data_IF_731868351149
#
_entry.id   IF_731868351149
#
_cell.length_a   1.000
_cell.length_b   1.000
_cell.length_c   1.000
_cell.angle_alpha   90.00
_cell.angle_beta   90.00
_cell.angle_gamma   90.00
#
_symmetry.space_group_name_H-M   'P 1'
#
loop_
_entity.id
_entity.type
_entity.pdbx_description
1 polymer ?
#
# COMPACT_ATOMS: atom_id res chain seq x y z
N UNK A 1 -2.18 -22.52 -3.51
CA UNK A 1 -2.90 -22.29 -2.41
C UNK A 1 -3.32 -20.44 -2.15
N UNK A 2 -4.49 -19.94 -2.44
CA UNK A 2 -4.57 -18.83 -2.71
C UNK A 2 -5.37 -18.60 -1.48
N UNK A 3 -4.83 -17.28 -0.68
CA UNK A 3 -5.35 -16.50 0.56
C UNK A 3 -6.54 -15.75 0.29
N UNK A 4 -8.03 -16.20 0.69
CA UNK A 4 -8.86 -15.11 0.24
C UNK A 4 -9.75 -14.43 1.66
N UNK A 5 -10.49 -13.77 1.10
CA UNK A 5 -11.68 -12.82 2.28
C UNK A 5 -12.62 -13.77 2.66
N UNK A 6 -13.50 -13.65 4.09
CA UNK A 6 -13.70 -14.47 4.49
C UNK A 6 -15.45 -14.16 4.19
N UNK A 7 -16.03 -13.84 3.30
CA UNK A 7 -17.30 -13.57 3.20
C UNK A 7 -18.33 -14.94 2.37
N UNK A 8 -19.15 -15.08 3.16
CA UNK A 8 -20.28 -16.17 2.83
C UNK A 8 -21.16 -15.60 2.08
N UNK A 9 -21.49 -15.45 0.77
CA UNK A 9 -22.34 -15.07 0.14
C UNK A 9 -23.40 -15.79 0.98
N UNK A 10 -24.48 -14.90 1.25
CA UNK A 10 -25.84 -14.88 1.25
C UNK A 10 -25.97 -16.30 1.10
N UNK A 11 -26.27 -17.21 2.41
CA UNK A 11 -27.35 -18.16 2.91
C UNK A 11 -26.85 -19.85 2.74
N UNK A 12 -26.06 -19.92 1.88
CA UNK A 12 -25.94 -21.47 2.02
C UNK A 12 -24.12 -21.80 2.24
N UNK A 13 -24.75 -22.93 3.73
CA UNK A 13 -24.18 -23.48 4.33
C UNK A 13 -23.16 -24.54 4.15
N UNK A 14 -23.27 -24.97 2.68
CA UNK A 14 -22.78 -25.82 1.68
C UNK A 14 -21.84 -25.49 0.81
N UNK A 15 -20.20 -24.88 1.01
CA UNK A 15 -19.56 -24.68 -0.02
C UNK A 15 -18.70 -25.71 -0.86
N UNK A 16 -19.05 -27.20 0.18
CA UNK A 16 -18.20 -28.47 -0.40
C UNK A 16 -18.50 -28.82 -1.29
N UNK A 17 -19.14 -28.52 -2.59
CA UNK A 17 -19.20 -28.51 -3.99
C UNK A 17 -18.51 -27.44 -4.78
N UNK A 18 -17.94 -26.38 -4.43
CA UNK A 18 -17.93 -25.17 -5.29
C UNK A 18 -16.70 -25.56 -6.02
N UNK A 19 -16.78 -25.40 -6.78
CA UNK A 19 -15.67 -25.50 -8.42
C UNK A 19 -15.03 -24.33 -8.34
N UNK A 20 -12.93 -24.56 -8.14
CA UNK A 20 -12.35 -23.29 -8.13
C UNK A 20 -11.50 -23.20 -9.38
N UNK A 21 -11.83 -22.20 -10.81
CA UNK A 21 -10.92 -22.25 -11.79
C UNK A 21 -9.92 -21.17 -11.37
N UNK A 22 -8.97 -22.06 -11.92
CA UNK A 22 -7.08 -21.30 -11.63
C UNK A 22 -7.13 -21.08 -13.26
N UNK A 23 -6.11 -20.09 -13.25
CA UNK A 23 -5.14 -19.61 -14.85
C UNK A 23 -6.63 -19.48 -15.77
N UNK A 24 -7.70 -18.96 -15.52
CA UNK A 24 -8.76 -18.25 -16.04
C UNK A 24 -8.83 -16.43 -16.47
N UNK A 25 -9.12 -16.14 -17.77
CA UNK A 25 -9.44 -14.89 -17.88
C UNK A 25 -10.73 -14.87 -17.90
N UNK A 26 -11.65 -16.01 -18.62
CA UNK A 26 -13.41 -15.98 -17.95
C UNK A 26 -13.86 -16.13 -16.77
N UNK A 27 -15.10 -15.91 -16.52
CA UNK A 27 -15.48 -16.55 -15.46
C UNK A 27 -16.26 -17.45 -15.50
N UNK A 28 -16.41 -18.12 -16.33
CA UNK A 28 -16.47 -19.77 -16.56
C UNK A 28 -15.42 -20.63 -16.29
N UNK A 29 -14.09 -20.22 -16.12
CA UNK A 29 -13.36 -21.02 -16.03
C UNK A 29 -12.67 -21.75 -17.55
N UNK A 30 -13.27 -21.62 -18.57
CA UNK A 30 -12.98 -22.01 -19.79
C UNK A 30 -12.16 -20.90 -20.94
N UNK A 31 -11.87 -21.13 -22.07
CA UNK A 31 -11.43 -21.02 -22.83
C UNK A 31 -9.81 -20.97 -22.81
N UNK A 32 -9.07 -20.91 -22.11
CA UNK A 32 -7.82 -20.98 -21.86
C UNK A 32 -7.06 -22.39 -21.92
N UNK A 33 -6.08 -22.11 -22.55
CA UNK A 33 -5.42 -23.84 -22.59
C UNK A 33 -4.90 -24.33 -21.27
N UNK A 34 -4.58 -24.04 -20.36
CA UNK A 34 -4.31 -24.32 -19.46
C UNK A 34 -5.42 -23.86 -17.96
N UNK A 35 -6.03 -23.36 -18.11
CA UNK A 35 -7.23 -23.58 -16.91
C UNK A 35 -7.38 -24.55 -16.32
N UNK A 36 -7.36 -24.60 -15.16
CA UNK A 36 -7.44 -26.15 -14.17
C UNK A 36 -8.79 -25.58 -13.33
N UNK A 37 -9.73 -26.50 -13.22
CA UNK A 37 -10.88 -26.70 -12.55
C UNK A 37 -10.52 -27.75 -11.51
N UNK A 38 -10.56 -27.27 -10.15
CA UNK A 38 -10.86 -27.85 -9.41
C UNK A 38 -12.06 -28.18 -7.83
N UNK A 39 -11.95 -28.18 -6.94
CA UNK A 39 -12.54 -28.33 -5.88
C UNK A 39 -12.39 -28.04 -4.39
N UNK A 40 -13.11 -27.34 -3.67
CA UNK A 40 -12.77 -26.93 -2.63
C UNK A 40 -13.13 -27.96 -1.77
N UNK A 41 -12.30 -28.68 -1.27
CA UNK A 41 -12.18 -29.83 0.10
C UNK A 41 -12.48 -29.06 1.76
N UNK A 42 -11.53 -27.98 1.85
CA UNK A 42 -11.89 -27.37 3.30
C UNK A 42 -11.93 -25.60 3.02
N UNK A 43 -12.23 -25.25 3.77
CA UNK A 43 -12.08 -23.71 3.69
C UNK A 43 -11.70 -23.94 5.49
N UNK A 44 -10.24 -22.72 5.57
CA UNK A 44 -9.58 -22.81 7.07
C UNK A 44 -9.88 -21.44 7.28
N UNK A 45 -10.87 -20.68 7.56
CA UNK A 45 -11.12 -19.37 8.24
C UNK A 45 -9.99 -19.16 9.80
N UNK A 46 -9.53 -17.58 9.58
CA UNK A 46 -8.58 -17.51 10.23
C UNK A 46 -9.37 -17.37 12.41
N UNK A 47 -9.07 -17.94 12.95
CA UNK A 47 -9.77 -18.71 14.08
C UNK A 47 -9.98 -17.06 14.80
N UNK A 48 -9.69 -15.77 14.68
CA UNK A 48 -9.95 -14.25 15.47
C UNK A 48 -10.87 -13.54 14.43
N UNK A 49 -11.28 -14.24 13.26
CA UNK A 49 -12.41 -13.37 12.26
C UNK A 49 -13.49 -12.92 13.19
N UNK A 50 -13.93 -11.52 13.21
CA UNK A 50 -14.87 -10.89 13.18
C UNK A 50 -14.92 -9.97 12.47
N UNK A 51 -16.67 -9.59 12.60
CA UNK A 51 -17.62 -8.49 12.04
C UNK A 51 -17.65 -7.20 13.12
N UNK A 52 -17.02 -6.35 12.91
CA UNK A 52 -16.99 -4.79 13.81
C UNK A 52 -17.76 -3.70 12.88
N UNK A 53 -19.10 -3.71 12.99
CA UNK A 53 -19.85 -3.04 12.67
C UNK A 53 -19.87 -3.29 10.70
N UNK A 54 -19.42 -2.83 10.20
CA UNK A 54 -19.30 -2.68 8.41
C UNK A 54 -17.89 -2.88 8.18
N UNK A 55 -16.23 -3.14 9.39
CA UNK A 55 -15.40 -3.46 9.12
C UNK A 55 -15.41 -5.10 9.47
N UNK A 56 -14.61 -5.74 8.53
CA UNK A 56 -13.96 -7.00 9.18
C UNK A 56 -12.67 -7.17 9.87
N UNK A 57 -12.66 -7.77 10.47
CA UNK A 57 -11.22 -7.65 11.38
C UNK A 57 -10.46 -9.30 11.32
N UNK A 58 -9.36 -9.69 11.08
CA UNK A 58 -9.03 -10.69 10.32
C UNK A 58 -9.67 -11.65 9.53
N UNK A 59 -10.10 -10.71 8.43
CA UNK A 59 -11.05 -11.27 7.51
C UNK A 59 -9.56 -12.06 6.10
N UNK A 60 -9.08 -12.85 6.69
CA UNK A 60 -8.58 -13.99 5.80
C UNK A 60 -8.78 -15.59 5.89
N UNK A 61 -9.03 -16.36 4.71
CA UNK A 61 -9.16 -17.47 4.66
C UNK A 61 -8.24 -18.39 3.71
N UNK A 62 -7.31 -19.52 4.37
CA UNK A 62 -7.14 -20.19 3.44
C UNK A 62 -8.25 -21.54 2.70
N UNK A 63 -8.14 -21.40 0.90
CA UNK A 63 -9.09 -22.59 0.32
C UNK A 63 -7.56 -24.11 0.54
N UNK A 64 -8.13 -25.13 0.85
CA UNK A 64 -7.61 -26.48 0.21
C UNK A 64 -8.52 -27.04 -0.20
N UNK A 65 -7.56 -27.36 -1.75
CA UNK A 65 -8.42 -27.94 -3.22
C UNK A 65 -8.49 -29.44 -2.78
N UNK A 66 -9.22 -29.84 -3.54
CA UNK A 66 -9.25 -31.62 -3.42
C UNK A 66 -7.92 -32.04 -4.55
N UNK A 67 -7.28 -31.72 -4.64
CA UNK A 67 -6.16 -32.22 -6.19
C UNK A 67 -5.75 -31.26 -6.02
N UNK A 68 -3.77 -31.50 -5.46
CA UNK A 68 -2.73 -30.59 -5.95
C UNK A 68 -3.04 -29.95 -7.48
N UNK A 69 -2.66 -29.14 -7.62
CA UNK A 69 -2.44 -27.92 -8.91
C UNK A 69 -0.90 -27.83 -9.13
N UNK A 70 -0.12 -28.18 -9.82
CA UNK A 70 0.97 -28.07 -10.55
C UNK A 70 1.42 -27.30 -11.80
N UNK A 71 0.37 -27.59 -12.30
CA UNK A 71 0.71 -26.24 -13.65
C UNK A 71 0.35 -25.21 -13.70
N UNK A 72 0.07 -24.52 -12.62
CA UNK A 72 -0.52 -23.02 -12.30
C UNK A 72 0.54 -22.49 -11.23
N UNK A 73 1.34 -21.59 -11.52
CA UNK A 73 2.80 -20.85 -11.10
C UNK A 73 1.93 -19.68 -9.55
N UNK A 74 2.00 -20.71 -8.86
CA UNK A 74 1.78 -19.47 -7.58
C UNK A 74 2.31 -18.18 -7.54
N UNK A 75 1.23 -16.95 -7.04
CA UNK A 75 2.31 -15.61 -6.74
C UNK A 75 2.50 -15.81 -5.37
N UNK A 76 3.87 -15.60 -5.36
CA UNK A 76 4.46 -14.81 -4.57
C UNK A 76 4.24 -13.73 -3.39
N UNK A 77 3.94 -14.53 -2.46
CA UNK A 77 3.63 -13.47 -1.03
C UNK A 77 4.74 -12.42 -0.90
N UNK A 78 4.56 -11.13 -0.13
CA UNK A 78 5.47 -9.70 0.22
C UNK A 78 5.78 -10.73 1.65
N UNK A 79 7.22 -11.40 1.23
CA UNK A 79 7.55 -11.59 2.75
C UNK A 79 8.04 -10.24 3.29
N UNK A 80 8.39 -11.48 5.17
CA UNK A 80 8.74 -10.03 6.03
C UNK A 80 10.64 -10.16 6.04
N UNK A 81 11.19 -9.01 5.30
CA UNK A 81 12.35 -8.97 5.56
C UNK A 81 12.82 -8.55 7.00
N UNK A 82 13.40 -9.36 7.74
CA UNK A 82 13.88 -8.93 8.71
C UNK A 82 15.45 -8.47 8.86
N UNK A 83 15.80 -7.36 8.80
CA UNK A 83 17.00 -6.73 9.40
C UNK A 83 16.91 -6.59 10.67
N UNK A 84 17.71 -8.04 11.59
CA UNK A 84 18.74 -7.91 12.55
C UNK A 84 19.53 -6.80 12.10
N UNK A 85 19.60 -5.68 12.81
CA UNK A 85 20.89 -4.66 12.95
C UNK A 85 21.84 -5.07 13.18
N UNK A 86 22.59 -5.63 12.49
CA UNK A 86 24.48 -5.34 12.31
C UNK A 86 24.82 -4.45 12.61
N UNK A 87 24.77 -3.61 13.67
CA UNK A 87 25.53 -2.70 14.36
C UNK A 87 26.96 -2.40 13.38
N UNK A 88 26.89 -1.51 12.24
CA UNK A 88 28.10 -0.91 11.48
C UNK A 88 28.88 -0.36 11.79
N UNK A 89 29.78 -0.75 12.61
CA UNK A 89 30.47 0.33 13.57
C UNK A 89 31.44 1.12 12.55
N UNK A 90 31.16 2.09 11.96
CA UNK A 90 31.98 3.00 10.86
C UNK A 90 33.66 3.28 11.79
N UNK A 91 34.61 2.11 11.44
CA UNK A 91 36.26 2.92 11.36
C UNK A 91 36.60 3.56 10.68
N UNK A 92 36.46 4.72 11.13
CA UNK A 92 37.21 5.87 10.58
C UNK A 92 39.01 5.83 9.88
N UNK A 93 39.19 5.33 8.87
CA UNK A 93 40.66 5.28 8.40
C UNK A 93 40.98 6.81 7.31
N UNK A 94 41.48 7.58 8.36
CA UNK A 94 42.13 8.75 8.20
C UNK A 94 43.56 8.17 6.99
N UNK A 95 43.64 8.38 5.85
CA UNK A 95 45.00 8.47 5.16
C UNK A 95 45.19 10.25 4.35
N UNK A 96 46.59 10.35 4.42
CA UNK A 96 47.17 11.61 4.75
C UNK A 96 47.66 12.69 3.20
N UNK A 97 47.67 13.63 3.01
CA UNK A 97 48.32 14.74 2.09
C UNK A 97 48.78 14.36 0.16
N UNK A 98 48.55 15.56 -0.33
CA UNK A 98 49.76 16.41 -0.60
C UNK A 98 49.19 18.02 -1.40
N UNK A 99 50.06 19.01 -0.53
CA UNK A 99 49.96 20.42 -0.60
C UNK A 99 50.69 20.06 -1.78
N UNK A 100 50.31 20.96 -3.43
CA UNK A 100 51.39 21.64 -3.96
C UNK A 100 50.80 23.44 -4.25
N UNK A 101 51.81 24.53 -4.19
CA UNK A 101 51.45 25.58 -4.12
C UNK A 101 52.12 26.50 -5.35
N UNK A 102 51.23 27.23 -6.10
CA UNK A 102 52.26 28.64 -6.67
C UNK A 102 51.19 29.58 -7.63
N UNK A 103 51.05 30.47 -7.60
CA UNK A 103 50.22 31.74 -8.19
C UNK A 103 51.75 32.36 -8.95
N UNK A 104 51.40 33.54 -9.64
CA UNK A 104 50.42 34.61 -9.93
C UNK A 104 50.24 35.00 -11.18
N UNK A 105 49.13 35.92 -11.68
CA UNK A 105 49.08 37.06 -12.72
C UNK A 105 48.14 36.25 -14.15
N UNK A 106 47.39 37.54 -15.04
CA UNK A 106 47.56 38.54 -15.28
C UNK A 106 45.75 38.86 -15.45
N UNK A 107 45.12 40.28 -14.84
CA UNK A 107 44.04 40.83 -15.38
C UNK A 107 44.15 41.13 -17.22
N UNK A 108 43.02 40.61 -17.52
CA UNK A 108 42.34 41.72 -18.40
C UNK A 108 40.59 42.43 -18.18
N UNK A 109 40.84 43.90 -18.64
CA UNK A 109 39.75 44.67 -18.26
C UNK A 109 38.74 44.26 -20.00
N UNK A 110 37.65 44.83 -19.79
CA UNK A 110 36.85 45.93 -20.36
C UNK A 110 35.76 46.15 -20.18
N UNK A 111 35.16 47.19 -20.35
CA UNK A 111 34.22 48.45 -20.07
C UNK A 111 33.60 48.36 -20.69
N UNK A 112 32.32 48.82 -20.52
CA UNK A 112 30.78 49.48 -21.40
C UNK A 112 29.90 49.79 -20.33
N UNK A 113 29.68 51.08 -19.58
CA UNK A 113 29.45 52.43 -20.00
C UNK A 113 27.79 52.43 -20.83
N UNK A 114 26.71 53.11 -20.41
CA UNK A 114 26.25 53.89 -19.24
C UNK A 114 24.65 54.47 -19.89
N UNK A 115 23.95 54.48 -19.21
CA UNK A 115 22.54 55.30 -19.17
C UNK A 115 21.48 55.26 -18.43
N UNK A 116 21.73 57.01 -17.60
CA UNK A 116 21.00 57.36 -16.99
C UNK A 116 19.90 57.89 -17.14
N UNK A 117 18.34 57.45 -16.10
CA UNK A 117 17.27 58.72 -16.20
C UNK A 117 16.75 58.35 -14.61
N UNK A 118 16.45 59.68 -14.37
CA UNK A 118 16.48 59.54 -13.06
C UNK A 118 14.78 60.51 -13.03
N UNK A 119 14.49 60.22 -11.06
CA UNK A 119 14.02 60.92 -10.22
C UNK A 119 12.27 61.02 -10.67
N UNK A 120 11.17 61.25 -9.53
CA UNK A 120 11.33 61.14 -8.01
C UNK A 120 11.17 60.58 -7.21
N UNK A 121 11.43 60.30 -5.79
CA UNK A 121 11.67 60.21 -4.55
C UNK A 121 10.68 61.01 -3.77
N UNK A 122 10.05 60.78 -2.96
CA UNK A 122 9.28 61.12 -2.13
C UNK A 122 9.99 60.76 -0.68
N UNK A 123 10.47 61.99 0.48
CA UNK A 123 11.25 62.04 1.51
C UNK A 123 10.21 61.90 2.91
N UNK A 124 9.89 61.05 3.55
CA UNK A 124 9.11 61.25 4.77
C UNK A 124 10.33 61.13 6.10
N UNK A 125 10.45 62.04 7.18
CA UNK A 125 10.98 62.54 7.85
C UNK A 125 11.24 61.37 9.27
N UNK A 126 12.90 61.08 9.57
CA UNK A 126 12.68 60.04 10.69
C UNK A 126 12.77 60.75 12.26
N UNK A 127 12.34 59.28 12.67
CA UNK A 127 13.00 59.08 14.09
C UNK A 127 13.21 57.99 14.67
N UNK A 128 14.86 57.60 15.26
CA UNK A 128 15.39 56.49 15.77
C UNK A 128 14.93 56.33 17.30
N UNK A 129 14.10 54.93 17.07
CA UNK A 129 13.83 54.12 18.98
C UNK A 129 15.21 53.41 18.76
N UNK A 130 15.91 53.43 19.71
CA UNK A 130 16.64 52.62 20.31
C UNK A 130 15.85 51.66 21.04
N UNK A 131 16.04 50.37 20.73
CA UNK A 131 15.04 49.10 21.42
C UNK A 131 15.72 47.45 21.31
N UNK A 132 16.70 47.74 22.71
CA UNK A 132 17.69 46.24 23.38
C UNK A 132 16.92 45.39 23.21
N UNK A 133 17.38 44.78 22.06
CA UNK A 133 17.39 43.19 21.93
C UNK A 133 18.02 42.37 22.67
N UNK A 134 17.30 41.87 24.26
CA UNK A 134 17.82 40.47 25.12
C UNK A 134 17.69 39.43 24.36
N UNK A 135 18.70 38.36 24.53
CA UNK A 135 18.89 37.38 23.25
C UNK A 135 17.12 36.31 23.95
N UNK A 136 16.68 36.11 23.45
CA UNK A 136 15.71 34.86 23.71
C UNK A 136 16.03 33.88 23.27
N UNK A 137 16.23 32.89 24.14
CA UNK A 137 16.63 31.11 23.40
C UNK A 137 15.22 30.29 22.92
N UNK A 138 15.20 30.77 21.80
CA UNK A 138 14.14 29.86 21.02
C UNK A 138 14.86 28.13 21.29
N UNK A 139 13.55 27.90 22.33
CA UNK A 139 13.43 26.29 22.51
C UNK A 139 12.99 25.53 21.49
N UNK A 140 13.79 25.46 20.55
CA UNK A 140 13.07 23.70 19.46
C UNK A 140 12.35 23.02 20.30
N UNK A 141 11.10 22.64 20.20
CA UNK A 141 10.45 21.83 20.90
C UNK A 141 10.44 20.81 19.69
N UNK A 142 11.55 19.95 19.79
CA UNK A 142 11.91 18.54 19.12
C UNK A 142 10.75 17.57 19.97
N UNK A 143 9.67 17.62 19.10
CA UNK A 143 8.58 16.11 19.54
C UNK A 143 8.16 15.92 18.18
N UNK A 144 7.90 14.86 18.13
CA UNK A 144 7.36 13.94 17.51
C UNK A 144 8.13 12.72 17.23
N UNK A 145 7.85 11.97 18.49
CA UNK A 145 8.82 10.39 18.30
C UNK A 145 7.64 9.56 16.90
N UNK A 146 8.72 9.32 15.87
CA UNK A 146 8.20 8.14 15.13
C UNK A 146 7.72 7.27 15.66
N UNK A 147 7.00 7.19 15.30
CA UNK A 147 5.99 5.90 15.53
C UNK A 147 7.16 4.73 14.69
N UNK A 148 7.44 3.34 15.45
CA UNK A 148 8.36 2.76 14.50
C UNK A 148 7.38 2.08 12.86
N UNK A 149 7.77 2.64 11.88
CA UNK A 149 6.96 2.36 10.89
C UNK A 149 6.75 1.01 10.56
N UNK A 150 5.74 0.47 10.56
CA UNK A 150 5.62 -0.69 10.24
C UNK A 150 6.29 -1.21 8.84
N UNK A 151 6.74 -2.69 9.25
CA UNK A 151 7.92 -2.73 8.35
C UNK A 151 7.07 -3.37 7.16
N UNK A 152 7.33 -3.15 6.01
CA UNK A 152 6.47 -3.75 4.84
C UNK A 152 4.89 -2.88 4.66
N UNK A 153 4.92 -1.49 4.79
CA UNK A 153 3.31 -0.74 5.05
C UNK A 153 3.14 -0.46 3.71
N UNK A 154 3.57 -0.83 2.70
CA UNK A 154 3.63 -0.90 0.88
C UNK A 154 3.18 0.95 1.10
N UNK A 155 3.10 1.88 1.93
CA UNK A 155 2.88 3.26 2.24
C UNK A 155 3.15 3.95 0.57
N UNK A 156 2.06 4.86 0.06
CA UNK A 156 2.68 5.31 -1.25
C UNK A 156 3.29 4.52 -2.61
N UNK A 157 3.08 2.76 -2.23
CA UNK A 157 3.25 2.61 -3.69
C UNK A 157 2.35 2.33 -4.54
N UNK A 158 2.84 2.16 -5.96
CA UNK A 158 1.56 1.67 -6.83
C UNK A 158 1.67 0.41 -6.78
N UNK A 159 0.13 -0.04 -7.25
CA UNK A 159 -0.40 -1.56 -6.59
C UNK A 159 -1.55 -1.92 -8.09
N UNK A 160 -1.79 -3.18 -8.11
CA UNK A 160 -2.17 -3.58 -9.04
C UNK A 160 -3.79 -4.50 -8.52
N UNK A 161 -4.83 -4.36 -8.59
CA UNK A 161 -5.80 -5.46 -8.30
C UNK A 161 -6.33 -5.79 -9.16
N UNK A 162 -7.03 -7.25 -9.23
CA UNK A 162 -7.77 -8.00 -10.47
C UNK A 162 -8.46 -8.52 -9.73
N UNK A 163 -10.30 -8.71 -10.57
CA UNK A 163 -10.93 -9.38 -10.20
C UNK A 163 -12.04 -9.34 -11.19
N UNK A 164 -13.30 -10.06 -10.98
CA UNK A 164 -14.33 -10.39 -11.97
C UNK A 164 -15.23 -9.40 -11.71
N UNK A 165 -15.38 -8.46 -10.42
CA UNK A 165 -16.21 -7.69 -9.61
C UNK A 165 -17.52 -6.59 -10.74
N UNK A 166 -18.06 -6.20 -10.13
CA UNK A 166 -18.73 -5.31 -10.85
C UNK A 166 -17.92 -3.73 -11.21
N UNK A 167 -18.25 -3.52 -12.65
CA UNK A 167 -17.04 -2.00 -13.34
C UNK A 167 -18.05 -1.46 -13.06
N UNK A 168 -19.38 -0.84 -11.95
CA UNK A 168 -19.84 0.59 -12.09
C UNK A 168 -20.42 0.08 -11.26
N UNK A 169 -21.06 1.21 -10.28
CA UNK A 169 -21.97 0.90 -9.01
C UNK A 169 -23.45 0.55 -10.14
N UNK A 170 -23.61 -0.07 -8.88
CA UNK A 170 -25.17 -0.69 -9.22
C UNK A 170 -25.31 -1.99 -10.83
N UNK A 171 -24.25 -1.72 -11.12
CA UNK A 171 -23.55 -2.74 -12.72
C UNK A 171 -23.60 -3.75 -12.49
N UNK A 172 -23.07 -4.34 -13.65
CA UNK A 172 -22.93 -5.78 -13.82
C UNK A 172 -21.50 -6.21 -13.45
N UNK A 173 -21.05 -7.66 -12.80
CA UNK A 173 -19.86 -8.50 -12.78
C UNK A 173 -19.26 -9.07 -14.37
N UNK A 174 -17.93 -8.72 -14.33
CA UNK A 174 -17.56 -8.97 -15.36
C UNK A 174 -17.59 -10.23 -16.04
N UNK A 175 -17.76 -11.13 -17.57
CA UNK A 175 -17.38 -12.18 -17.82
C UNK A 175 -15.52 -12.23 -17.83
N UNK A 176 -15.06 -11.17 -17.82
CA UNK A 176 -13.40 -10.81 -18.17
C UNK A 176 -12.46 -10.53 -17.09
N UNK A 177 -11.49 -11.13 -16.44
CA UNK A 177 -10.62 -10.50 -15.80
C UNK A 177 -10.80 -8.70 -16.37
N UNK A 178 -10.89 -8.31 -15.34
CA UNK A 178 -10.42 -6.84 -15.11
C UNK A 178 -8.91 -6.73 -14.26
N UNK A 179 -8.24 -5.65 -14.44
CA UNK A 179 -7.17 -4.86 -13.35
C UNK A 179 -7.29 -3.46 -13.60
N UNK A 180 -7.11 -3.03 -12.47
CA UNK A 180 -6.83 -1.87 -12.00
C UNK A 180 -6.01 -1.29 -10.98
N UNK A 181 -5.10 -0.05 -11.33
CA UNK A 181 -3.88 0.74 -11.10
C UNK A 181 -4.24 1.28 -9.97
N UNK A 182 -4.43 1.18 -8.84
CA UNK A 182 -4.38 1.99 -7.42
C UNK A 182 -3.02 2.17 -6.88
N UNK A 183 -2.94 3.32 -5.77
CA UNK A 183 -1.86 3.82 -4.93
C UNK A 183 -1.99 3.45 -3.61
N UNK A 184 -1.37 2.55 -2.62
CA UNK A 184 -1.62 2.42 -1.41
C UNK A 184 -1.68 3.67 -0.53
N UNK A 185 -2.56 4.35 0.72
CA UNK A 185 -2.83 5.03 0.76
C UNK A 185 -1.48 4.95 2.18
N UNK A 186 -0.85 6.02 2.98
CA UNK A 186 -0.53 6.24 4.57
C UNK A 186 -1.21 5.44 5.22
N UNK A 187 -0.84 4.53 6.18
CA UNK A 187 -1.83 4.19 7.29
C UNK A 187 -2.60 5.17 8.24
N UNK A 188 -1.70 6.49 8.32
CA UNK A 188 -2.53 7.64 8.60
C UNK A 188 -3.82 8.35 7.97
N UNK A 189 -3.90 8.31 6.27
CA UNK A 189 -4.91 8.55 5.98
C UNK A 189 -5.95 7.44 5.98
N UNK A 190 -5.58 6.09 6.10
CA UNK A 190 -6.18 5.29 5.94
C UNK A 190 -7.88 5.20 7.43
N UNK A 191 -6.33 5.53 8.81
CA UNK A 191 -7.02 5.80 9.79
C UNK A 191 -7.59 7.01 10.08
N UNK A 192 -7.57 8.26 9.52
CA UNK A 192 -8.56 9.40 9.21
C UNK A 192 -9.77 8.99 8.27
N UNK A 193 -10.12 8.40 7.98
CA UNK A 193 -10.83 7.82 6.58
C UNK A 193 -11.85 7.25 7.36
N UNK A 194 -11.07 5.70 8.05
CA UNK A 194 -12.00 4.73 8.62
C UNK A 194 -12.21 5.10 9.90
N UNK A 195 -11.36 5.52 11.03
CA UNK A 195 -11.21 5.90 12.28
C UNK A 195 -10.91 4.56 13.17
N UNK A 196 -12.28 3.97 14.26
CA UNK A 196 -11.90 2.73 14.83
C UNK A 196 -12.08 1.17 14.18
N UNK A 197 -12.57 1.27 12.65
CA UNK A 197 -12.44 0.72 11.72
C UNK A 197 -11.45 -0.04 11.25
N UNK A 198 -10.47 0.97 11.15
CA UNK A 198 -9.42 0.77 10.77
C UNK A 198 -8.25 0.13 11.83
N UNK A 199 -7.81 -0.78 11.38
CA UNK A 199 -6.15 -1.55 12.50
C UNK A 199 -4.88 -1.25 11.39
N UNK A 200 -4.34 -0.21 11.45
CA UNK A 200 -2.79 -0.62 10.68
C UNK A 200 -1.85 -1.61 10.63
N UNK A 201 -1.92 -2.51 12.07
CA UNK A 201 -1.38 -3.85 11.85
C UNK A 201 -1.60 -5.01 11.30
N UNK A 202 -3.09 -4.61 10.40
CA UNK A 202 -3.47 -6.52 10.11
C UNK A 202 -4.19 -5.67 8.66
N UNK A 203 -4.01 -4.23 8.54
CA UNK A 203 -5.31 -3.72 7.58
C UNK A 203 -4.53 -2.83 6.54
N UNK A 204 -4.44 -2.35 4.86
CA UNK A 204 -3.81 -1.02 4.45
C UNK A 204 -5.34 -1.06 3.89
N UNK A 205 -4.92 0.60 2.85
CA UNK A 205 -6.35 0.81 2.39
C UNK A 205 -5.30 1.19 0.83
N UNK A 206 -5.95 1.31 -0.14
CA UNK A 206 -5.93 2.04 -1.41
C UNK A 206 -7.27 2.68 -2.38
N UNK A 207 -6.39 3.61 -3.19
CA UNK A 207 -7.53 4.46 -4.16
C UNK A 207 -6.61 4.34 -5.34
N UNK A 208 -7.63 4.50 -6.57
CA UNK A 208 -7.14 4.45 -7.62
C UNK A 208 -7.42 6.49 -7.57
N UNK A 209 -6.09 6.58 -8.87
CA UNK A 209 -6.44 7.81 -9.71
C UNK A 209 -6.78 8.05 -10.73
N UNK A 210 -7.65 9.54 -11.03
CA UNK A 210 -8.73 9.58 -11.84
C UNK A 210 -7.60 8.99 -13.60
N UNK A 211 -8.75 7.83 -13.91
CA UNK A 211 -10.69 7.64 -13.63
C UNK A 211 -10.46 6.68 -12.82
N UNK A 212 -10.72 6.81 -11.14
CA UNK A 212 -10.94 6.26 -10.29
C UNK A 212 -11.15 4.98 -10.54
N UNK A 213 -10.17 4.60 -9.31
CA UNK A 213 -10.39 2.80 -9.40
C UNK A 213 -10.41 2.07 -8.26
N UNK A 214 -10.96 1.14 -7.53
CA UNK A 214 -11.05 0.52 -6.30
C UNK A 214 -11.76 -0.88 -6.76
N UNK A 215 -11.69 -1.74 -5.69
CA UNK A 215 -12.69 -3.15 -5.68
C UNK A 215 -13.64 -2.74 -5.28
N UNK A 216 -14.40 -3.66 -6.20
CA UNK A 216 -15.63 -3.18 -6.25
C UNK A 216 -16.89 -4.88 -5.37
N UNK A 217 -18.32 -4.83 -5.99
CA UNK A 217 -18.73 -6.09 -5.47
C UNK A 217 -18.21 -7.03 -6.36
N UNK A 218 -18.21 -8.28 -5.43
CA UNK A 218 -17.80 -9.91 -5.87
C UNK A 218 -15.82 -9.52 -5.86
N UNK A 219 -15.65 -8.70 -6.14
CA UNK A 219 -13.98 -8.30 -5.70
C UNK A 219 -13.55 -8.66 -4.34
N UNK A 220 -14.08 -9.54 -3.76
CA UNK A 220 -13.76 -9.45 -2.26
C UNK A 220 -12.43 -10.97 -2.36
N UNK A 221 -11.56 -10.67 -1.44
CA UNK A 221 -11.03 -12.28 -1.66
C UNK A 221 -9.89 -11.78 -2.62
N UNK A 222 -10.38 -10.98 -3.83
CA UNK A 222 -9.36 -10.59 -4.42
C UNK A 222 -7.86 -10.44 -4.25
N UNK A 223 -6.66 -10.46 -4.96
CA UNK A 223 -5.30 -9.92 -4.60
C UNK A 223 -5.22 -8.57 -5.09
N UNK A 224 -4.59 -7.25 -3.71
CA UNK A 224 -3.75 -6.42 -4.32
C UNK A 224 -2.47 -6.96 -4.37
N UNK A 225 -1.39 -6.30 -5.38
CA UNK A 225 -0.18 -6.51 -6.09
C UNK A 225 0.69 -5.34 -5.93
N UNK A 226 2.03 -5.35 -5.61
CA UNK A 226 3.07 -4.27 -5.56
C UNK A 226 4.57 -5.57 -6.57
N UNK A 227 4.39 -5.01 -7.34
CA UNK A 227 5.48 -5.46 -8.16
C UNK A 227 5.65 -7.04 -8.57
N UNK A 228 4.17 -7.53 -8.49
CA UNK A 228 3.76 -8.77 -8.55
C UNK A 228 3.69 -9.62 -7.92
N UNK A 229 3.89 -8.85 -6.36
CA UNK A 229 3.82 -9.71 -5.27
C UNK A 229 2.98 -9.53 -4.73
N UNK A 230 1.87 -10.64 -4.18
CA UNK A 230 0.32 -10.10 -3.45
C UNK A 230 0.88 -9.47 -1.87
N UNK A 231 0.75 -8.41 -1.84
CA UNK A 231 0.73 -7.68 -0.30
C UNK A 231 -0.55 -7.79 0.64
N UNK A 232 -1.83 -7.89 -0.30
CA UNK A 232 -3.23 -7.55 0.59
C UNK A 232 -4.22 -8.96 0.17
N UNK A 233 -5.34 -8.67 0.30
CA UNK A 233 -6.51 -9.30 0.30
C UNK A 233 -7.26 -8.26 0.36
N UNK A 234 -8.52 -8.55 -1.04
CA UNK A 234 -9.63 -7.53 -1.00
C UNK A 234 -10.38 -7.38 0.38
N UNK A 235 -11.01 -6.96 1.11
CA UNK A 235 -11.68 -7.34 2.37
C UNK A 235 -12.92 -6.25 2.29
N UNK A 236 -12.66 -5.11 2.64
CA UNK A 236 -14.27 -4.55 2.33
C UNK A 236 -13.76 -2.38 1.70
N UNK A 237 -15.22 -2.09 1.95
CA UNK A 237 -14.90 -0.56 0.80
C UNK A 237 -16.19 0.00 1.24
N UNK A 238 -16.95 1.20 0.60
CA UNK A 238 -18.21 1.93 1.50
C UNK A 238 -19.69 0.65 1.47
N UNK A 239 -20.57 1.14 2.85
CA UNK A 239 -21.10 0.57 3.22
C UNK A 239 -22.68 0.96 2.56
N UNK A 240 -22.21 1.59 1.23
CA UNK A 240 -23.24 2.01 0.48
C UNK A 240 -23.11 1.41 -0.89
N UNK A 241 -22.35 0.20 -0.99
CA UNK A 241 -21.98 -0.31 -2.06
C UNK A 241 -21.30 0.61 -3.07
N UNK A 242 -21.16 2.20 -2.85
CA UNK A 242 -20.42 2.80 -3.82
C UNK A 242 -19.03 2.56 -3.82
N UNK A 243 -18.78 1.85 -5.02
CA UNK A 243 -17.48 1.55 -5.29
C UNK A 243 -16.61 2.69 -5.44
N UNK A 244 -15.36 3.09 -5.42
CA UNK A 244 -14.78 3.96 -5.20
C UNK A 244 -15.18 5.17 -4.38
N UNK A 245 -15.43 5.20 -3.68
CA UNK A 245 -15.90 5.96 -2.45
C UNK A 245 -14.59 6.81 -2.08
N UNK A 246 -14.34 8.29 -2.47
CA UNK A 246 -13.49 8.89 -1.86
C UNK A 246 -13.05 8.42 -0.17
N UNK A 247 -14.35 8.98 0.45
CA UNK A 247 -14.50 8.96 2.17
C UNK A 247 -14.52 8.06 2.63
N UNK A 248 -14.19 6.34 1.60
CA UNK A 248 -14.18 5.33 2.11
C UNK A 248 -13.51 4.32 1.14
N UNK A 249 -12.03 4.98 1.15
CA UNK A 249 -11.41 3.98 0.26
C UNK A 249 -11.13 2.40 0.70
N UNK A 250 -11.00 1.82 -0.27
CA UNK A 250 -11.39 0.21 -0.14
C UNK A 250 -10.18 -0.22 1.04
N UNK A 251 -10.18 -1.21 1.41
CA UNK A 251 -9.35 -2.43 2.62
C UNK A 251 -9.28 -3.60 2.37
N UNK A 252 -8.08 -3.49 2.48
CA UNK A 252 -7.30 -5.22 2.15
C UNK A 252 -6.51 -5.43 3.70
N UNK A 253 -6.75 -6.87 3.39
CA UNK A 253 -5.96 -7.72 4.84
C UNK A 253 -4.49 -7.39 4.38
N UNK A 254 -3.53 -7.52 5.37
CA UNK A 254 -2.27 -7.57 4.94
C UNK A 254 -1.95 -9.08 5.12
N UNK A 255 -1.50 -9.31 4.01
CA UNK A 255 -0.86 -11.10 4.27
C UNK A 255 0.37 -10.89 5.26
N UNK A 256 1.55 -10.19 4.95
CA UNK A 256 2.49 -10.23 6.07
C UNK A 256 2.24 -10.10 7.35
N UNK A 257 1.31 -10.04 7.72
CA UNK A 257 0.64 -10.02 9.01
C UNK A 257 0.40 -11.06 9.26
N UNK A 258 -0.11 -11.82 8.39
CA UNK A 258 -0.43 -13.47 8.81
C UNK A 258 0.53 -14.29 8.23
N UNK A 259 1.37 -13.89 8.39
CA UNK A 259 2.77 -15.29 7.06
C UNK A 259 2.62 -16.22 8.26
N UNK A 260 3.20 -16.15 9.57
CA UNK A 260 2.78 -17.13 9.92
C UNK A 260 1.80 -18.11 10.99
N UNK A 261 0.68 -17.26 10.32
CA UNK A 261 -0.68 -17.94 10.71
C UNK A 261 -0.88 -19.13 9.18
N UNK A 262 -0.32 -18.58 8.01
CA UNK A 262 -0.83 -19.35 6.81
C UNK A 262 0.43 -20.09 6.41
N UNK A 263 1.75 -19.96 7.06
CA UNK A 263 2.40 -20.99 6.91
C UNK A 263 2.16 -22.31 7.76
N UNK A 264 1.65 -22.18 9.05
CA UNK A 264 1.47 -23.08 9.57
C UNK A 264 -0.25 -23.67 9.40
N UNK A 265 -0.59 -22.55 8.98
CA UNK A 265 -1.66 -23.48 8.43
C UNK A 265 -2.13 -24.52 7.22
N UNK A 266 -0.78 -23.74 6.53
CA UNK A 266 -0.08 -24.76 4.90
C UNK A 266 0.25 -26.01 5.78
N UNK A 267 1.57 -26.19 6.71
CA UNK A 267 1.68 -27.24 6.64
C UNK A 267 0.98 -28.31 8.09
N UNK A 268 -0.11 -27.48 7.78
CA UNK A 268 -0.83 -28.64 8.74
C UNK A 268 -2.08 -29.54 7.80
N UNK A 269 -2.71 -28.91 6.78
CA UNK A 269 -2.81 -29.18 5.33
C UNK A 269 -3.00 -29.37 4.30
N UNK A 270 -1.62 -30.01 4.31
CA UNK A 270 -0.93 -30.68 3.06
C UNK A 270 -1.69 -30.64 2.01
N UNK A 271 -1.67 -30.71 0.67
CA UNK A 271 -2.45 -30.41 -0.63
C UNK A 271 -2.37 -32.32 -0.90
#
# INVERSE_FOLDING_TARGET
MSAVSVRPSSGNTEMFDSAVFLNTLNVAGDGEMNSVTNYVSKIIVHENYSVNGTGYVNDIAIIVLEFPVTTVTPVQMAEETTTTQTKTTTKTTTKPTTKTTTKPTTQTTTKTTTKTTTKPTTKTTTKPTTTTTKPTTKTTKKSTTKKPALRNSFENSNAVIAGWGLTSDGGYSSETLKAANVKILTNQDCGQKWGSLFNANTMMCAAGSAPSSSICVDDEGGPILVGGSQVGIASFFSKSNQCNDPKAPAVFTRVSAYAAWIAKTMAKNPP
#
